data_IF_113422349454
#
_entry.id   IF_113422349454
#
_cell.length_a   1.000
_cell.length_b   1.000
_cell.length_c   1.000
_cell.angle_alpha   90.00
_cell.angle_beta   90.00
_cell.angle_gamma   90.00
#
_symmetry.space_group_name_H-M   'P 1'
#
loop_
_entity.id
_entity.type
_entity.pdbx_description
1 polymer ?
#
# COMPACT_ATOMS: atom_id res chain seq x y z
N UNK A 1 1.84 30.26 -24.76
CA UNK A 1 1.96 29.54 -24.14
C UNK A 1 1.62 28.02 -23.91
N UNK A 2 1.61 27.02 -22.58
CA UNK A 2 1.14 25.85 -22.99
C UNK A 2 -0.37 25.88 -22.58
N UNK A 3 -0.87 25.24 -23.32
CA UNK A 3 -2.49 25.09 -23.39
C UNK A 3 -2.86 24.41 -21.84
N UNK A 4 -2.26 22.94 -21.97
CA UNK A 4 -2.48 21.76 -20.61
C UNK A 4 -1.76 21.38 -19.62
N UNK A 5 -2.01 21.85 -18.42
CA UNK A 5 -1.12 22.18 -16.84
C UNK A 5 -1.46 20.68 -16.56
N UNK A 6 -1.83 19.83 -16.79
CA UNK A 6 -2.10 18.04 -16.65
C UNK A 6 -0.96 17.58 -17.04
N UNK A 7 -0.84 16.24 -16.01
CA UNK A 7 0.54 15.85 -16.41
C UNK A 7 0.14 14.31 -16.91
N UNK A 8 1.50 14.13 -17.85
CA UNK A 8 1.22 13.00 -19.32
C UNK A 8 2.47 11.94 -19.16
N UNK A 9 1.92 10.98 -19.96
CA UNK A 9 3.30 10.03 -19.77
C UNK A 9 3.58 9.86 -21.47
N UNK A 10 4.90 10.00 -21.14
CA UNK A 10 5.82 9.81 -22.43
C UNK A 10 5.90 8.39 -22.75
N UNK A 11 6.39 8.10 -23.93
CA UNK A 11 6.49 7.09 -24.40
C UNK A 11 8.08 6.21 -24.44
N UNK A 12 8.72 7.13 -23.54
CA UNK A 12 9.90 6.95 -22.77
C UNK A 12 9.79 6.62 -21.39
N UNK A 13 8.25 6.19 -21.14
CA UNK A 13 7.91 5.41 -19.38
C UNK A 13 8.29 7.01 -18.52
N UNK A 14 8.91 8.31 -18.83
CA UNK A 14 8.90 9.21 -17.88
C UNK A 14 7.20 9.98 -17.86
N UNK A 15 7.14 10.65 -16.75
CA UNK A 15 5.56 10.97 -16.20
C UNK A 15 6.28 12.79 -16.42
N UNK A 16 5.64 13.60 -17.60
CA UNK A 16 5.97 14.84 -17.59
C UNK A 16 4.75 15.72 -17.05
N UNK A 17 5.31 16.92 -15.87
CA UNK A 17 4.17 17.33 -15.59
C UNK A 17 3.30 17.92 -16.64
N UNK A 18 3.66 18.54 -17.46
CA UNK A 18 2.76 19.07 -18.73
C UNK A 18 3.12 18.28 -20.03
N UNK A 19 2.13 18.49 -20.85
CA UNK A 19 2.69 18.47 -22.67
C UNK A 19 3.41 18.98 -23.01
N UNK A 20 3.83 20.42 -22.54
CA UNK A 20 4.81 21.05 -23.29
C UNK A 20 6.34 20.60 -22.76
N UNK A 21 6.30 20.38 -21.63
CA UNK A 21 7.63 19.66 -21.20
C UNK A 21 8.19 18.78 -22.07
N UNK A 22 7.01 17.35 -22.28
CA UNK A 22 7.28 16.25 -23.03
C UNK A 22 7.54 17.27 -24.08
N UNK A 23 7.00 17.83 -25.11
CA UNK A 23 7.44 18.37 -26.27
C UNK A 23 9.27 18.83 -26.38
N UNK A 24 9.39 19.45 -25.35
CA UNK A 24 10.24 20.21 -24.79
C UNK A 24 11.19 18.84 -25.20
N UNK A 25 11.30 18.43 -24.08
CA UNK A 25 12.14 16.93 -24.03
C UNK A 25 12.22 16.06 -25.50
N UNK A 26 10.96 15.51 -26.14
CA UNK A 26 11.05 15.08 -27.64
C UNK A 26 12.20 15.67 -28.53
N UNK A 27 12.01 17.33 -28.68
CA UNK A 27 12.74 17.84 -29.29
C UNK A 27 14.22 17.63 -29.22
N UNK A 28 14.56 17.74 -27.84
CA UNK A 28 16.09 17.46 -26.97
C UNK A 28 16.24 16.28 -27.33
N UNK A 29 15.54 15.08 -27.45
CA UNK A 29 15.96 13.57 -27.93
C UNK A 29 16.41 13.64 -29.23
N UNK A 30 15.31 14.19 -30.01
CA UNK A 30 15.40 14.58 -31.78
C UNK A 30 16.88 14.76 -32.16
N UNK A 31 17.64 15.94 -31.62
CA UNK A 31 18.88 17.34 -31.45
C UNK A 31 19.88 16.25 -31.20
N UNK A 32 19.40 15.14 -30.43
CA UNK A 32 20.65 14.23 -29.84
C UNK A 32 20.30 12.67 -30.61
N UNK A 33 19.69 12.49 -32.12
CA UNK A 33 19.65 11.71 -33.03
C UNK A 33 18.99 10.46 -31.99
N UNK A 34 18.03 10.65 -31.10
CA UNK A 34 17.37 9.91 -30.19
C UNK A 34 16.08 9.84 -31.13
N UNK A 35 14.80 8.80 -30.50
CA UNK A 35 13.47 8.75 -31.32
C UNK A 35 12.71 9.47 -30.33
N UNK A 36 11.76 10.31 -30.69
CA UNK A 36 11.00 11.13 -30.31
C UNK A 36 10.40 10.86 -29.21
N UNK A 37 9.94 11.60 -28.42
CA UNK A 37 9.13 11.20 -27.10
C UNK A 37 7.31 11.59 -27.53
N UNK A 38 6.69 10.61 -27.63
CA UNK A 38 5.03 10.55 -28.12
C UNK A 38 4.44 10.69 -26.41
N UNK A 39 3.28 11.24 -26.20
CA UNK A 39 2.31 11.12 -25.66
C UNK A 39 1.61 9.79 -25.41
N UNK A 40 2.06 8.67 -24.52
CA UNK A 40 1.15 7.78 -24.09
C UNK A 40 -0.43 7.83 -23.60
N UNK A 41 -0.48 8.47 -23.04
CA UNK A 41 -1.07 8.71 -22.21
C UNK A 41 -1.56 10.22 -21.30
N UNK A 42 -2.57 10.54 -21.00
CA UNK A 42 -2.77 11.61 -19.78
C UNK A 42 -2.91 11.24 -18.35
N UNK A 43 -1.91 11.64 -17.58
CA UNK A 43 -1.81 11.49 -15.98
C UNK A 43 -0.23 11.45 -16.28
N UNK A 44 0.27 10.66 -14.88
CA UNK A 44 1.54 9.73 -14.75
C UNK A 44 1.57 8.53 -15.29
N UNK A 45 2.61 8.19 -15.38
CA UNK A 45 2.83 6.39 -16.01
C UNK A 45 2.08 5.60 -15.33
N UNK A 46 2.23 4.47 -16.08
CA UNK A 46 1.71 3.57 -15.21
C UNK A 46 2.83 2.83 -13.80
N UNK A 47 2.75 2.12 -12.99
CA UNK A 47 3.87 2.16 -11.65
C UNK A 47 2.99 1.05 -11.22
N UNK A 48 3.98 0.11 -10.27
CA UNK A 48 3.63 -0.71 -9.51
C UNK A 48 2.87 -0.21 -8.19
N UNK A 49 2.14 -0.96 -6.87
CA UNK A 49 1.88 -0.86 -6.35
C UNK A 49 3.32 0.02 -5.11
N UNK A 50 2.74 0.42 -4.43
CA UNK A 50 4.05 0.77 -3.04
C UNK A 50 3.22 1.57 -1.79
N UNK A 51 3.39 0.69 -1.26
CA UNK A 51 3.10 1.11 0.41
C UNK A 51 3.95 2.36 0.64
N UNK A 52 2.24 3.33 1.21
CA UNK A 52 2.48 4.72 1.66
C UNK A 52 2.55 4.51 3.16
N UNK A 53 1.47 4.24 3.63
CA UNK A 53 1.97 3.78 4.94
C UNK A 53 1.49 1.96 5.48
N UNK A 54 2.25 1.77 6.07
CA UNK A 54 2.40 -0.19 6.23
C UNK A 54 1.73 -0.30 7.72
N UNK A 55 0.92 -1.26 7.97
CA UNK A 55 0.59 -1.60 9.28
C UNK A 55 1.15 -1.76 10.44
N UNK A 56 1.05 -1.32 11.17
CA UNK A 56 1.99 -1.17 12.81
C UNK A 56 1.61 -2.38 13.84
N UNK A 57 2.93 -3.45 14.66
CA UNK A 57 2.45 -3.68 14.96
C UNK A 57 1.74 -3.01 16.16
N UNK A 58 0.55 -4.48 17.19
CA UNK A 58 -0.37 -4.28 17.99
C UNK A 58 -0.24 -5.28 19.21
N UNK A 59 0.00 -4.22 20.54
CA UNK A 59 -0.49 -4.94 21.55
C UNK A 59 -1.32 -4.52 22.32
N UNK A 60 -2.21 -5.94 22.75
CA UNK A 60 -3.45 -5.29 23.64
C UNK A 60 -3.67 -6.82 24.07
N UNK A 61 -5.07 -7.02 25.05
CA UNK A 61 -5.18 -7.67 25.79
C UNK A 61 -6.56 -8.14 25.23
N UNK A 62 -7.16 -9.40 25.84
CA UNK A 62 -8.66 -9.99 25.25
C UNK A 62 -9.50 -9.06 25.51
N UNK A 63 -10.53 -9.11 24.90
CA UNK A 63 -11.69 -8.19 24.66
C UNK A 63 -11.75 -7.08 24.18
N UNK A 64 -10.32 -6.54 23.97
CA UNK A 64 -10.44 -5.06 23.17
C UNK A 64 -10.71 -5.22 21.50
N UNK A 65 -11.26 -3.90 21.13
CA UNK A 65 -10.95 -3.70 19.34
C UNK A 65 -9.88 -2.96 19.25
N UNK A 66 -9.10 -3.62 17.94
CA UNK A 66 -8.04 -3.09 16.74
C UNK A 66 -8.13 -3.15 15.54
N UNK A 67 -7.56 -2.34 15.30
CA UNK A 67 -7.20 -1.75 13.82
C UNK A 67 -6.02 -2.16 12.99
N UNK A 68 -5.65 -2.77 11.92
CA UNK A 68 -4.54 -2.79 11.44
C UNK A 68 -5.29 -1.43 10.03
N UNK A 69 -4.27 -0.99 9.73
CA UNK A 69 -4.39 -0.11 8.76
C UNK A 69 -3.26 -0.13 7.54
N UNK A 70 -3.61 0.20 6.04
CA UNK A 70 -2.29 -0.21 5.10
C UNK A 70 -2.86 0.80 3.89
N UNK A 71 -1.97 2.00 3.88
CA UNK A 71 -2.05 2.28 2.25
C UNK A 71 -1.46 2.42 1.36
N UNK A 72 -1.99 2.33 -0.04
CA UNK A 72 -1.04 1.74 -1.30
C UNK A 72 -1.72 2.72 -2.22
N UNK A 73 -0.57 3.41 -3.18
CA UNK A 73 -0.23 3.81 -4.11
C UNK A 73 -0.37 3.18 -5.31
N UNK A 74 -0.67 3.52 -7.12
CA UNK A 74 -0.19 2.33 -7.61
C UNK A 74 -0.91 2.98 -9.12
N UNK A 75 -0.48 2.91 -10.43
CA UNK A 75 -1.39 2.58 -11.61
C UNK A 75 -1.18 1.89 -12.47
N UNK A 76 -2.35 1.60 -12.91
CA UNK A 76 -4.20 1.34 -12.48
C UNK A 76 -3.48 1.44 -10.72
N UNK A 77 -4.96 1.62 -10.20
CA UNK A 77 -5.01 1.83 -8.59
C UNK A 77 -5.03 -0.10 -8.09
N UNK A 78 -4.32 -0.52 -7.38
CA UNK A 78 -4.17 -1.52 -7.36
C UNK A 78 -5.49 -1.71 -5.96
N UNK A 79 -5.20 -3.36 -6.50
CA UNK A 79 -6.64 -4.77 -5.44
C UNK A 79 -5.34 -4.26 -4.41
N UNK A 80 -6.05 -4.29 -3.12
CA UNK A 80 -5.33 -4.21 -2.02
C UNK A 80 -6.04 -5.82 -0.77
N UNK A 81 -5.32 -6.44 -0.92
CA UNK A 81 -5.73 -7.92 0.51
C UNK A 81 -5.33 -8.13 1.45
N UNK A 82 -5.66 -8.96 2.60
CA UNK A 82 -5.30 -8.93 3.75
C UNK A 82 -4.57 -10.58 3.80
N UNK A 83 -4.34 -10.77 4.43
CA UNK A 83 -3.74 -12.40 4.55
C UNK A 83 -2.91 -11.99 5.97
N UNK A 84 -3.67 -13.34 6.65
CA UNK A 84 -3.02 -14.11 8.03
C UNK A 84 -1.72 -14.85 7.64
N UNK A 85 -0.85 -14.85 8.08
CA UNK A 85 0.50 -15.53 7.97
C UNK A 85 0.37 -16.69 9.23
N UNK A 86 0.68 -17.44 8.13
CA UNK A 86 0.48 -19.33 8.88
C UNK A 86 1.98 -19.70 8.78
N UNK A 87 2.40 -19.64 9.63
CA UNK A 87 3.93 -20.80 9.93
C UNK A 87 3.56 -22.27 9.75
N UNK A 88 3.78 -23.17 9.16
CA UNK A 88 3.74 -24.27 8.74
C UNK A 88 5.12 -24.91 8.97
N UNK A 89 5.28 -26.22 9.81
CA UNK A 89 6.92 -26.83 9.63
C UNK A 89 6.93 -27.02 8.45
N UNK A 90 6.60 -27.04 7.70
CA UNK A 90 7.37 -27.27 6.13
C UNK A 90 7.90 -26.44 5.17
N UNK A 91 8.69 -25.22 5.52
CA UNK A 91 9.14 -24.31 5.23
C UNK A 91 8.64 -23.23 3.81
N UNK A 92 7.24 -23.05 3.57
CA UNK A 92 6.40 -22.65 2.56
C UNK A 92 5.40 -21.69 3.51
N UNK A 93 5.19 -20.44 3.74
CA UNK A 93 4.57 -19.72 4.23
C UNK A 93 3.49 -19.61 3.61
N UNK A 94 2.35 -20.18 4.39
CA UNK A 94 0.88 -20.10 3.80
C UNK A 94 0.33 -19.16 4.42
N UNK A 95 -0.25 -18.37 3.46
CA UNK A 95 -1.13 -16.94 3.87
C UNK A 95 -2.49 -17.50 3.87
N UNK A 96 -3.03 -17.25 4.84
CA UNK A 96 -4.44 -17.42 4.73
C UNK A 96 -5.30 -15.85 4.16
N UNK A 97 -6.13 -16.08 3.17
CA UNK A 97 -7.30 -14.91 2.97
C UNK A 97 -8.14 -14.71 4.00
N UNK A 98 -8.11 -13.48 4.61
CA UNK A 98 -9.33 -12.64 5.02
C UNK A 98 -10.42 -12.16 4.90
N UNK A 99 -11.24 -11.99 5.36
CA UNK A 99 -11.87 -12.26 6.57
C UNK A 99 -11.44 -13.97 7.00
N UNK A 100 -11.78 -14.72 6.31
CA UNK A 100 -12.30 -16.13 6.09
C UNK A 100 -13.78 -16.14 6.64
N UNK A 101 -13.31 -17.45 7.60
CA UNK A 101 -14.91 -17.61 8.56
C UNK A 101 -14.82 -16.83 9.76
N UNK A 102 -13.88 -16.16 10.47
CA UNK A 102 -13.74 -15.71 11.65
C UNK A 102 -15.05 -14.80 11.87
N UNK A 103 -15.59 -14.72 12.45
CA UNK A 103 -16.98 -13.84 12.69
C UNK A 103 -16.45 -12.51 13.79
N UNK A 104 -15.11 -12.09 14.54
CA UNK A 104 -14.82 -11.19 14.98
C UNK A 104 -13.94 -10.27 14.26
N UNK A 105 -13.62 -10.31 13.03
CA UNK A 105 -13.09 -9.92 11.82
C UNK A 105 -13.79 -9.04 10.85
N UNK A 106 -13.27 -7.77 10.55
CA UNK A 106 -14.32 -7.09 9.03
C UNK A 106 -13.06 -6.60 8.55
N UNK A 107 -13.22 -6.92 7.16
CA UNK A 107 -12.31 -5.67 6.25
C UNK A 107 -13.34 -4.66 5.61
N UNK A 108 -12.25 -3.96 5.63
CA UNK A 108 -13.01 -2.32 4.81
C UNK A 108 -11.75 -2.05 3.77
N UNK A 109 -12.63 -1.63 2.71
CA UNK A 109 -11.27 -0.95 1.19
C UNK A 109 -11.99 0.01 1.15
N UNK A 110 -11.66 1.37 1.16
CA UNK A 110 -12.10 2.56 0.71
C UNK A 110 -10.81 3.27 -0.43
N UNK A 111 -11.23 4.16 -1.62
CA UNK A 111 -10.34 4.79 -2.27
C UNK A 111 -9.98 6.17 -1.25
N UNK A 112 -8.16 5.85 -1.25
CA UNK A 112 -7.48 7.06 -0.66
C UNK A 112 -7.77 8.80 -1.07
N UNK A 113 -7.44 9.74 -0.25
CA UNK A 113 -7.74 11.58 -0.74
C UNK A 113 -7.58 11.61 -2.12
N UNK A 114 -6.05 10.85 -2.36
CA UNK A 114 -5.25 10.97 -3.49
C UNK A 114 -5.78 10.25 -4.55
N UNK A 115 -5.91 10.20 -6.15
CA UNK A 115 -6.16 9.73 -7.12
C UNK A 115 -5.32 8.42 -7.16
N UNK A 116 -5.53 7.41 -7.29
CA UNK A 116 -4.78 6.24 -7.62
C UNK A 116 -4.28 5.48 -6.52
N UNK A 117 -5.00 6.10 -5.17
CA UNK A 117 -4.46 5.47 -3.86
C UNK A 117 -5.90 4.60 -3.45
N UNK A 118 -5.79 3.43 -2.76
CA UNK A 118 -6.38 2.49 -1.64
C UNK A 118 -6.03 2.67 -0.59
N UNK A 119 -6.76 2.52 0.55
CA UNK A 119 -6.69 2.39 1.80
C UNK A 119 -7.71 1.19 2.67
N UNK A 120 -7.00 0.01 3.13
CA UNK A 120 -7.43 -0.93 3.78
C UNK A 120 -7.08 -1.38 4.99
N UNK A 121 -8.58 -1.66 5.74
CA UNK A 121 -8.35 -1.93 7.38
C UNK A 121 -8.79 -2.77 7.56
N UNK A 122 -8.66 -3.67 8.58
CA UNK A 122 -8.77 -4.71 9.28
C UNK A 122 -9.17 -4.47 10.76
N UNK A 123 -10.57 -4.60 10.61
CA UNK A 123 -10.75 -4.90 12.35
C UNK A 123 -11.12 -6.09 13.04
N UNK A 124 -10.77 -6.10 14.33
CA UNK A 124 -10.79 -7.34 14.83
C UNK A 124 -11.47 -6.78 16.33
N UNK A 125 -12.83 -7.12 17.07
CA UNK A 125 -13.33 -7.27 17.86
C UNK A 125 -14.51 -8.21 18.49
N UNK A 126 -14.27 -8.71 19.36
CA UNK A 126 -13.04 -8.59 20.03
C UNK A 126 -12.05 -9.35 19.85
N UNK A 127 -10.88 -8.69 20.42
CA UNK A 127 -9.73 -9.62 20.31
C UNK A 127 -9.33 -11.07 21.22
N UNK A 128 -8.99 -11.99 20.57
CA UNK A 128 -9.02 -13.21 21.09
C UNK A 128 -7.76 -13.86 21.09
N UNK A 129 -7.34 -14.94 21.65
CA UNK A 129 -5.61 -15.33 21.76
C UNK A 129 -5.36 -15.93 20.21
N UNK A 130 -6.47 -16.26 19.91
CA UNK A 130 -6.72 -16.84 18.12
C UNK A 130 -6.01 -16.01 17.17
N UNK A 131 -6.18 -14.67 17.31
CA UNK A 131 -6.06 -13.36 16.54
C UNK A 131 -4.19 -12.95 16.67
N UNK A 132 -3.93 -13.58 17.90
CA UNK A 132 -2.47 -13.27 17.43
C UNK A 132 -1.70 -13.80 16.23
N UNK A 133 -0.65 -13.15 16.19
CA UNK A 133 -0.47 -13.63 14.46
C UNK A 133 0.20 -12.34 14.00
N UNK A 134 0.77 -12.90 12.88
CA UNK A 134 1.21 -11.88 11.58
C UNK A 134 0.09 -11.75 10.66
N UNK A 135 -0.22 -10.50 10.29
CA UNK A 135 -1.27 -9.75 9.35
C UNK A 135 -0.37 -9.14 8.03
N UNK A 136 -0.48 -9.46 6.60
CA UNK A 136 0.58 -9.18 5.82
C UNK A 136 -1.60 -8.29 4.96
N UNK A 137 -0.93 -7.25 4.43
CA UNK A 137 -1.55 -6.23 3.32
C UNK A 137 -0.50 -6.57 2.04
N UNK A 138 -1.27 -6.90 1.13
CA UNK A 138 -0.71 -7.65 -0.32
C UNK A 138 -1.42 -6.55 -1.54
N UNK A 139 -0.75 -6.12 -2.12
CA UNK A 139 -1.48 -5.01 -2.72
C UNK A 139 -1.00 -5.35 -4.52
N UNK A 140 -1.62 -5.29 -5.55
CA UNK A 140 -1.39 -5.90 -6.81
C UNK A 140 -1.85 -5.13 -7.68
N UNK A 141 -1.17 -4.62 -9.05
CA UNK A 141 -1.91 -4.30 -10.03
C UNK A 141 -1.36 -4.70 -11.33
N UNK A 142 -1.41 -3.97 -12.31
CA UNK A 142 -0.73 -5.14 -13.88
C UNK A 142 0.93 -4.47 -13.89
N UNK A 143 1.65 -3.74 -12.80
CA UNK A 143 2.84 -3.49 -13.13
C UNK A 143 3.67 -3.59 -11.77
N UNK A 144 2.73 -4.99 -11.46
CA UNK A 144 3.80 -5.39 -10.21
C UNK A 144 2.56 -5.53 -8.76
N UNK A 145 3.97 -5.80 -7.82
CA UNK A 145 3.25 -6.11 -6.41
C UNK A 145 4.02 -5.47 -5.35
N UNK A 146 2.79 -5.20 -4.09
CA UNK A 146 3.84 -4.90 -2.79
C UNK A 146 3.40 -5.34 -1.53
N UNK A 147 4.03 -5.76 -0.77
CA UNK A 147 3.69 -6.07 0.47
C UNK A 147 4.23 -5.54 1.94
N UNK A 148 3.01 -5.46 3.25
CA UNK A 148 3.92 -5.50 3.98
C UNK A 148 2.95 -6.19 5.48
N UNK A 149 3.82 -6.14 6.44
CA UNK A 149 3.33 -6.89 7.37
C UNK A 149 3.04 -6.16 8.87
N UNK A 150 2.23 -6.50 9.60
CA UNK A 150 2.00 -6.29 11.20
C UNK A 150 1.92 -7.72 12.03
N UNK A 151 2.39 -7.37 13.32
CA UNK A 151 2.04 -8.55 14.16
C UNK A 151 1.28 -7.95 15.39
N UNK A 152 0.48 -8.66 15.35
CA UNK A 152 -0.88 -8.53 16.22
C UNK A 152 -0.61 -9.51 17.83
N UNK A 153 -0.02 -9.04 18.91
CA UNK A 153 0.09 -9.46 20.24
C UNK A 153 -0.77 -9.56 21.24
N UNK A 154 -1.34 -10.47 21.66
CA UNK A 154 -2.13 -10.53 22.81
C UNK A 154 -1.77 -11.09 24.34
N UNK A 155 -1.54 -10.43 25.09
CA UNK A 155 -1.08 -10.19 26.17
C UNK A 155 -2.05 -10.90 27.25
N UNK A 156 -1.18 -11.19 28.33
CA UNK A 156 -2.60 -11.13 29.83
C UNK A 156 -3.06 -10.05 30.69
N UNK A 157 -1.73 -9.26 30.21
CA UNK A 157 -1.88 -8.10 31.18
C UNK A 157 -1.11 -6.79 30.48
N UNK A 158 -2.22 -5.63 31.07
CA UNK A 158 -2.00 -4.22 30.10
C UNK A 158 -0.19 -4.07 30.16
N UNK A 159 0.03 -4.61 31.54
CA UNK A 159 1.52 -4.30 32.21
C UNK A 159 2.42 -4.67 31.49
N UNK A 160 1.93 -5.93 30.60
CA UNK A 160 3.26 -6.21 29.95
C UNK A 160 2.71 -5.49 28.32
N UNK A 161 2.20 -4.90 28.09
CA UNK A 161 2.46 -3.68 26.94
C UNK A 161 4.30 -2.74 26.90
N UNK A 162 4.89 -3.20 25.98
CA UNK A 162 5.71 -2.50 25.55
C UNK A 162 5.34 -0.63 25.54
N UNK A 163 5.97 -0.17 26.93
CA UNK A 163 5.81 1.31 26.10
C UNK A 163 6.44 1.90 25.26
N UNK A 164 5.87 2.00 24.09
CA UNK A 164 6.87 3.06 23.01
C UNK A 164 7.03 4.00 23.48
N UNK A 165 8.39 4.69 23.96
CA UNK A 165 9.17 5.76 23.79
C UNK A 165 8.87 6.61 22.82
N UNK A 166 8.25 7.50 22.82
CA UNK A 166 7.46 8.21 21.31
C UNK A 166 8.72 8.85 20.75
N UNK A 167 8.60 8.71 19.32
CA UNK A 167 9.55 9.19 18.31
C UNK A 167 9.00 10.39 18.70
N UNK A 168 10.77 11.01 19.36
CA UNK A 168 11.03 12.51 19.43
C UNK A 168 11.15 13.17 17.49
N UNK A 169 9.28 13.68 17.60
CA UNK A 169 9.45 15.06 16.14
C UNK A 169 10.69 15.75 16.73
N UNK A 170 11.49 15.60 15.59
CA UNK A 170 12.58 16.76 15.53
C UNK A 170 12.01 17.75 14.85
N UNK A 171 11.26 18.97 15.46
CA UNK A 171 11.01 20.14 14.58
C UNK A 171 12.71 20.87 14.28
#
# INVERSE_FOLDING_TARGET
MCKNRYPVCGSDGNTYPTGCQLRAASLRAENRGEKAITQVSKGTCEQGPSIVTPPKNIWNVTGAKVYLSCEVIGIPTPVLIWNKVKKDDNRFHRTELLPGDRDNLAIQTRGGPEKHEVTGWVLLSPLSKEDAGEYECHASNSQGQASASAKITVVDSIHEIPVTKGESAKL
#
